data_IF_230839999561
#
_entry.id   IF_230839999561
#
_cell.length_a   1.000
_cell.length_b   1.000
_cell.length_c   1.000
_cell.angle_alpha   90.00
_cell.angle_beta   90.00
_cell.angle_gamma   90.00
#
_symmetry.space_group_name_H-M   'P 1'
#
loop_
_entity.id
_entity.type
_entity.pdbx_description
1 polymer ?
#
# COMPACT_ATOMS: atom_id res chain seq x y z
N UNK A 1 -11.77 19.79 6.28
CA UNK A 1 -10.91 19.08 5.43
C UNK A 1 -11.02 19.35 4.11
N UNK A 2 -10.09 19.78 3.31
CA UNK A 2 -9.91 20.02 2.24
C UNK A 2 -10.05 19.32 0.73
N UNK A 3 -10.57 19.74 0.30
CA UNK A 3 -11.20 18.94 -0.94
C UNK A 3 -9.90 18.19 -1.71
N UNK A 4 -9.81 16.95 -2.15
CA UNK A 4 -8.60 16.10 -2.86
C UNK A 4 -8.44 16.75 -4.29
N UNK A 5 -7.75 17.97 -4.77
CA UNK A 5 -7.42 17.66 -6.25
C UNK A 5 -7.12 16.61 -7.23
N UNK A 6 -7.88 16.41 -7.98
CA UNK A 6 -7.02 15.50 -8.92
C UNK A 6 -6.27 15.71 -9.59
N UNK A 7 -5.56 15.14 -10.06
CA UNK A 7 -4.12 15.29 -10.60
C UNK A 7 -3.88 14.10 -11.77
N UNK A 8 -3.86 14.51 -13.58
CA UNK A 8 -4.12 13.33 -14.13
C UNK A 8 -5.01 12.03 -13.73
N UNK A 9 -6.12 12.24 -13.19
CA UNK A 9 -6.73 11.51 -12.32
C UNK A 9 -6.65 10.29 -11.53
N UNK A 10 -5.68 11.12 -10.72
CA UNK A 10 -5.13 10.44 -9.65
C UNK A 10 -5.34 11.11 -8.52
N UNK A 11 -5.73 10.63 -6.99
CA UNK A 11 -6.18 11.24 -5.92
C UNK A 11 -5.53 11.66 -5.02
N UNK A 12 -3.84 11.59 -5.31
CA UNK A 12 -3.32 12.54 -4.75
C UNK A 12 -2.11 12.80 -5.95
N UNK A 13 -1.25 13.65 -5.58
CA UNK A 13 0.32 13.41 -5.86
C UNK A 13 1.07 12.30 -5.82
N UNK A 14 1.38 12.06 -4.65
CA UNK A 14 1.86 10.98 -3.81
C UNK A 14 1.59 9.56 -4.82
N UNK A 15 0.15 9.22 -4.68
CA UNK A 15 -0.47 8.12 -5.38
C UNK A 15 -0.10 8.24 -6.73
N UNK A 16 -0.08 9.47 -7.55
CA UNK A 16 0.45 9.30 -9.09
C UNK A 16 1.96 9.13 -9.22
N UNK A 17 2.91 9.66 -8.02
CA UNK A 17 4.34 9.37 -8.05
C UNK A 17 4.37 7.94 -7.70
N UNK A 18 3.58 7.03 -6.90
CA UNK A 18 3.38 5.37 -6.72
C UNK A 18 3.51 4.63 -7.73
N UNK A 19 2.10 5.33 -8.32
CA UNK A 19 1.70 4.20 -9.26
C UNK A 19 2.66 4.22 -10.68
N UNK A 20 3.10 5.51 -11.03
CA UNK A 20 4.21 5.83 -11.86
C UNK A 20 5.78 5.14 -11.95
N UNK A 21 6.20 4.82 -10.49
CA UNK A 21 7.14 4.24 -10.29
C UNK A 21 6.78 2.82 -10.29
N UNK A 22 5.71 2.12 -9.80
CA UNK A 22 5.35 0.97 -9.87
C UNK A 22 5.36 0.24 -11.67
N UNK A 23 5.02 1.30 -12.41
CA UNK A 23 5.31 1.43 -13.98
C UNK A 23 6.61 1.39 -14.23
N UNK A 24 7.87 1.62 -13.59
CA UNK A 24 8.96 1.73 -13.50
C UNK A 24 9.75 2.75 -14.25
N UNK A 25 9.05 3.98 -14.28
CA UNK A 25 9.25 5.17 -14.99
C UNK A 25 10.59 5.97 -13.91
N UNK A 26 11.03 6.67 -14.60
CA UNK A 26 12.38 7.31 -13.83
C UNK A 26 11.58 8.10 -13.07
N UNK A 27 12.57 8.83 -11.67
CA UNK A 27 12.06 9.91 -11.15
C UNK A 27 12.22 11.52 -11.84
N UNK A 28 13.37 11.33 -12.83
CA UNK A 28 13.26 12.85 -13.71
C UNK A 28 11.70 12.74 -14.81
N UNK A 29 11.49 11.55 -15.49
CA UNK A 29 10.22 11.32 -16.06
C UNK A 29 8.76 11.36 -15.36
N UNK A 30 8.83 11.39 -14.31
CA UNK A 30 8.11 11.67 -13.03
C UNK A 30 7.66 12.95 -12.79
N UNK A 31 9.17 13.62 -12.64
CA UNK A 31 9.16 15.01 -12.40
C UNK A 31 8.52 15.98 -13.47
N UNK A 32 8.77 15.37 -14.93
CA UNK A 32 8.31 15.72 -15.76
C UNK A 32 6.66 15.99 -16.04
N UNK A 33 6.60 14.62 -16.25
CA UNK A 33 4.88 14.53 -15.90
C UNK A 33 3.67 15.13 -15.08
N UNK A 34 4.54 15.35 -13.93
CA UNK A 34 3.72 15.64 -12.98
C UNK A 34 4.07 17.07 -12.09
N UNK A 35 5.08 18.23 -13.52
CA UNK A 35 5.33 19.33 -13.52
C UNK A 35 5.73 19.79 -11.56
N UNK A 36 6.60 18.84 -11.18
CA UNK A 36 7.44 18.74 -9.77
C UNK A 36 8.86 18.93 -10.03
N UNK A 37 9.81 19.19 -8.89
CA UNK A 37 11.01 19.29 -9.10
C UNK A 37 10.93 17.44 -8.96
N UNK A 38 12.17 16.84 -9.19
CA UNK A 38 13.04 15.63 -8.90
C UNK A 38 13.29 15.68 -7.01
N UNK A 39 13.74 16.66 -6.59
CA UNK A 39 13.22 16.83 -4.79
C UNK A 39 12.00 16.73 -4.64
N UNK A 40 11.21 16.96 -5.26
CA UNK A 40 9.45 16.69 -4.84
C UNK A 40 9.06 15.48 -5.25
N UNK A 41 9.37 14.82 -5.49
CA UNK A 41 9.44 13.25 -6.24
C UNK A 41 9.79 12.63 -5.07
N UNK A 42 10.98 12.49 -4.76
CA UNK A 42 11.72 11.71 -3.57
C UNK A 42 11.11 12.42 -2.47
N UNK A 43 11.05 13.07 -2.09
CA UNK A 43 10.32 14.02 -0.68
C UNK A 43 8.94 12.99 -0.44
N UNK A 44 7.69 13.01 -1.88
CA UNK A 44 6.51 12.64 -1.87
C UNK A 44 6.75 10.95 -1.67
N UNK A 45 7.84 10.48 -2.27
CA UNK A 45 8.48 8.63 -1.98
C UNK A 45 8.95 8.76 -0.58
N UNK A 46 9.49 9.26 0.23
CA UNK A 46 9.90 9.01 1.48
C UNK A 46 8.86 9.65 2.43
N UNK A 47 8.09 10.28 1.83
CA UNK A 47 6.69 10.45 2.64
C UNK A 47 5.68 9.70 2.54
N UNK A 48 5.59 8.67 1.57
CA UNK A 48 5.12 7.85 1.73
C UNK A 48 5.78 6.57 2.28
N UNK A 49 7.07 6.19 2.26
CA UNK A 49 7.70 5.44 2.93
C UNK A 49 7.57 5.13 4.43
N UNK A 50 7.70 6.47 4.80
CA UNK A 50 7.40 7.06 6.24
C UNK A 50 5.98 6.76 6.99
N UNK A 51 4.95 7.45 5.98
CA UNK A 51 3.66 6.91 6.12
C UNK A 51 3.42 5.73 6.61
N UNK A 52 4.31 4.64 5.87
CA UNK A 52 3.69 3.08 6.15
C UNK A 52 4.82 2.64 7.18
N UNK A 53 5.71 3.20 7.51
CA UNK A 53 6.80 2.87 8.93
C UNK A 53 6.46 3.75 9.74
N UNK A 54 5.27 4.62 10.36
CA UNK A 54 4.65 5.38 10.96
C UNK A 54 3.06 4.67 10.94
N UNK A 55 2.95 4.29 10.18
CA UNK A 55 1.63 3.34 10.35
C UNK A 55 2.19 2.15 11.09
N UNK A 56 2.79 1.65 10.35
CA UNK A 56 4.07 0.21 11.15
C UNK A 56 3.90 0.29 12.65
N UNK A 57 4.72 1.90 13.02
CA UNK A 57 4.90 2.00 14.40
C UNK A 57 3.84 2.65 15.51
N UNK A 58 2.79 3.22 14.60
CA UNK A 58 1.51 3.67 15.12
C UNK A 58 0.35 2.50 15.56
N UNK A 59 0.67 0.54 15.46
CA UNK A 59 0.12 -0.27 16.03
C UNK A 59 0.44 -0.33 17.37
N UNK A 60 0.70 0.71 18.36
CA UNK A 60 0.51 0.58 19.27
C UNK A 60 -0.72 1.42 19.59
N UNK A 61 -1.40 0.61 20.50
CA UNK A 61 -2.44 0.44 21.51
C UNK A 61 -3.72 0.67 21.23
N UNK A 62 -4.28 1.46 20.50
CA UNK A 62 -6.33 2.06 20.57
C UNK A 62 -6.62 1.39 18.84
N UNK A 63 -7.24 0.46 18.51
CA UNK A 63 -7.83 -0.07 17.98
C UNK A 63 -7.08 -0.99 16.83
N UNK A 64 -6.65 -1.85 17.11
CA UNK A 64 -6.04 -2.82 16.41
C UNK A 64 -6.18 -4.06 17.31
N UNK A 65 -6.57 -5.31 16.56
CA UNK A 65 -6.72 -6.41 17.16
C UNK A 65 -6.07 -7.36 16.75
N UNK A 66 -4.82 -8.24 17.25
CA UNK A 66 -4.11 -9.28 16.88
C UNK A 66 -4.70 -10.49 16.26
N UNK A 67 -4.00 -10.79 15.36
CA UNK A 67 -5.18 -12.19 14.41
C UNK A 67 -4.00 -13.23 14.74
N UNK A 68 -4.63 -14.02 15.05
CA UNK A 68 -3.58 -15.72 14.92
C UNK A 68 -3.59 -16.37 13.93
N UNK A 69 -2.51 -16.12 12.98
CA UNK A 69 -2.54 -17.31 11.98
C UNK A 69 -1.54 -18.26 12.13
N UNK A 70 -1.95 -19.42 11.53
CA UNK A 70 -1.02 -20.37 11.24
C UNK A 70 0.34 -20.16 11.12
N UNK A 71 1.52 -21.01 11.32
CA UNK A 71 2.88 -21.01 10.68
C UNK A 71 2.77 -21.20 9.46
N UNK A 72 2.09 -21.96 8.84
CA UNK A 72 2.18 -22.73 7.62
C UNK A 72 1.27 -21.45 6.87
N UNK A 73 -0.15 -20.98 7.07
CA UNK A 73 -0.18 -19.94 6.41
C UNK A 73 0.92 -18.86 6.20
N UNK A 74 1.66 -18.32 7.26
CA UNK A 74 2.86 -17.26 7.27
C UNK A 74 3.79 -17.56 6.43
N UNK A 75 3.89 -19.29 6.35
CA UNK A 75 5.32 -19.66 5.43
C UNK A 75 4.62 -19.52 3.97
N UNK A 76 3.35 -20.07 3.46
CA UNK A 76 3.24 -19.79 2.10
C UNK A 76 2.78 -18.47 1.60
N UNK A 77 2.86 -17.84 2.47
CA UNK A 77 2.57 -15.60 2.29
C UNK A 77 4.43 -15.14 1.80
N UNK A 78 5.10 -15.81 2.36
CA UNK A 78 6.38 -15.04 2.33
C UNK A 78 7.16 -14.88 0.79
N UNK A 79 6.61 -16.05 -0.05
CA UNK A 79 7.16 -15.51 -1.34
C UNK A 79 6.05 -14.53 -1.80
N UNK A 80 5.01 -14.41 -1.74
CA UNK A 80 3.89 -13.03 -2.22
C UNK A 80 4.39 -11.67 -1.54
N UNK A 81 5.48 -11.66 -0.12
CA UNK A 81 5.48 -10.64 0.66
C UNK A 81 7.08 -10.12 0.23
N UNK A 82 7.81 -11.01 -0.39
CA UNK A 82 9.11 -10.97 -1.01
C UNK A 82 9.33 -10.49 -2.45
N UNK A 83 8.25 -10.97 -3.12
CA UNK A 83 8.44 -10.50 -4.35
C UNK A 83 7.54 -8.72 -4.41
N UNK A 84 7.14 -7.96 -3.35
CA UNK A 84 6.56 -6.81 -3.33
C UNK A 84 7.66 -5.82 -2.04
N UNK A 85 8.53 -6.80 -1.78
CA UNK A 85 9.67 -5.99 -0.62
C UNK A 85 8.59 -5.43 0.53
N UNK A 86 7.64 -6.60 0.64
CA UNK A 86 7.50 -6.07 2.23
C UNK A 86 7.08 -7.01 3.16
N UNK A 87 7.23 -6.92 4.39
CA UNK A 87 7.09 -8.54 5.02
C UNK A 87 5.94 -8.82 5.60
N UNK A 88 5.88 -10.22 6.09
CA UNK A 88 4.14 -10.86 5.61
C UNK A 88 3.50 -10.45 6.81
N UNK A 89 3.72 -9.66 7.73
CA UNK A 89 2.36 -8.78 8.30
C UNK A 89 1.88 -7.58 7.79
N UNK A 90 2.85 -6.84 6.90
CA UNK A 90 2.32 -6.15 5.56
C UNK A 90 1.23 -6.66 4.93
N UNK A 91 1.93 -7.54 4.34
CA UNK A 91 1.07 -8.24 3.57
C UNK A 91 -0.52 -8.63 3.41
N UNK A 92 -0.23 -9.09 4.95
CA UNK A 92 -2.00 -9.51 5.65
C UNK A 92 -2.12 -8.58 5.49
N UNK A 93 -1.92 -7.83 7.02
CA UNK A 93 -2.73 -6.46 6.84
C UNK A 93 -3.59 -5.94 5.34
N UNK A 94 -2.54 -5.52 4.13
CA UNK A 94 -3.06 -4.81 3.03
C UNK A 94 -4.12 -6.08 2.57
N UNK A 95 -4.11 -7.36 2.41
CA UNK A 95 -4.88 -8.41 2.20
C UNK A 95 -6.00 -7.90 2.57
N UNK A 96 -6.19 -7.63 4.06
CA UNK A 96 -7.08 -7.52 4.66
C UNK A 96 -8.00 -6.14 4.27
N UNK A 97 -7.04 -5.13 4.46
CA UNK A 97 -7.84 -3.81 4.17
C UNK A 97 -8.25 -3.91 2.68
N UNK A 98 -7.74 -4.53 1.68
CA UNK A 98 -8.08 -4.36 0.32
C UNK A 98 -9.41 -5.30 0.09
N UNK A 99 -9.69 -6.28 0.90
CA UNK A 99 -10.76 -7.15 1.22
C UNK A 99 -11.61 -6.43 1.53
N UNK A 100 -11.74 -5.57 2.71
CA UNK A 100 -12.82 -4.91 2.86
C UNK A 100 -13.05 -3.85 2.47
N UNK A 101 -12.26 -3.03 1.71
CA UNK A 101 -12.45 -1.86 0.77
C UNK A 101 -13.02 -2.00 -0.79
N UNK A 102 -12.50 -3.10 -0.59
CA UNK A 102 -13.30 -3.56 -2.25
C UNK A 102 -14.79 -4.57 -2.27
N UNK A 103 -15.12 -4.86 -0.82
CA UNK A 103 -16.58 -5.55 -0.33
C UNK A 103 -16.25 -7.26 -1.23
N UNK A 104 -14.89 -7.58 -1.04
CA UNK A 104 -14.83 -9.45 -1.66
C UNK A 104 -14.58 -9.65 -0.51
N UNK A 105 -15.15 -9.54 0.74
CA UNK A 105 -14.89 -10.59 1.97
C UNK A 105 -16.21 -12.06 1.75
N UNK A 106 -17.28 -11.10 1.06
CA UNK A 106 -18.10 -12.82 0.81
C UNK A 106 -17.51 -13.54 -0.08
N UNK A 107 -17.43 -12.80 -1.50
CA UNK A 107 -16.63 -13.49 -2.56
C UNK A 107 -15.39 -14.40 -1.95
N UNK A 108 -14.68 -14.11 -0.87
CA UNK A 108 -13.33 -15.02 -0.69
C UNK A 108 -13.98 -16.11 0.74
N UNK A 109 -14.86 -16.01 1.41
CA UNK A 109 -15.28 -17.09 1.82
C UNK A 109 -16.08 -18.00 1.40
N UNK A 110 -17.18 -17.84 0.39
CA UNK A 110 -18.13 -18.34 -0.37
C UNK A 110 -17.01 -19.17 -1.84
N UNK A 111 -16.11 -18.71 -1.97
CA UNK A 111 -15.09 -19.54 -2.97
C UNK A 111 -15.19 -20.81 -2.30
N UNK A 112 -14.80 -21.01 -0.99
CA UNK A 112 -13.86 -21.81 -0.23
C UNK A 112 -15.26 -22.99 0.11
N UNK A 113 -16.14 -22.89 0.04
CA UNK A 113 -17.35 -23.56 -0.22
C UNK A 113 -18.04 -24.18 -1.11
N UNK A 114 -16.46 -25.45 -1.76
CA UNK A 114 -17.37 -26.72 -2.89
C UNK A 114 -17.44 -28.16 -2.27
#
# INVERSE_FOLDING_TARGET
>A
MGARKPILGYPSRTAAVIDMRGKGLSISNIAERLSISSSAVSALEASNTRKETRRAESFGIEGHRAVQLSNEAYRLLRPYAARRDMSVDTLIQTIIEIAVDEDMVAAILDDGKS
#
